data_IF_091015980887
#
_entry.id   IF_091015980887
#
_cell.length_a   1.000
_cell.length_b   1.000
_cell.length_c   1.000
_cell.angle_alpha   90.00
_cell.angle_beta   90.00
_cell.angle_gamma   90.00
#
_symmetry.space_group_name_H-M   'P 1'
#
loop_
_entity.id
_entity.type
_entity.pdbx_description
1 polymer ?
#
# COMPACT_ATOMS: atom_id res chain seq x y z
N UNK A 1 31.51 17.77 -40.10
CA UNK A 1 29.93 17.84 -40.50
C UNK A 1 29.56 16.05 -40.40
N UNK A 2 28.25 15.92 -39.69
CA UNK A 2 28.20 16.78 -38.06
C UNK A 2 28.05 15.78 -36.85
N UNK A 3 28.64 16.21 -35.64
CA UNK A 3 28.24 15.62 -34.56
C UNK A 3 26.41 15.92 -34.53
N UNK A 4 25.64 14.89 -34.66
CA UNK A 4 24.25 15.11 -34.20
C UNK A 4 23.96 14.40 -32.89
N UNK A 5 24.23 15.90 -31.91
CA UNK A 5 23.67 15.39 -30.11
C UNK A 5 22.11 15.42 -30.84
N UNK A 6 21.58 14.10 -30.05
CA UNK A 6 20.56 13.66 -29.75
C UNK A 6 20.25 14.05 -28.46
N UNK A 7 18.96 14.66 -28.24
CA UNK A 7 18.12 15.88 -27.08
C UNK A 7 18.57 14.73 -25.57
N UNK A 8 18.71 15.17 -24.47
CA UNK A 8 18.50 14.14 -23.07
C UNK A 8 17.60 13.51 -23.06
N UNK A 9 18.08 12.21 -23.24
CA UNK A 9 16.95 11.31 -22.16
C UNK A 9 16.93 11.94 -20.71
N UNK A 10 15.29 12.41 -20.49
CA UNK A 10 15.06 12.79 -19.37
C UNK A 10 15.10 11.90 -18.41
N UNK A 11 16.20 11.28 -17.66
CA UNK A 11 16.60 10.44 -16.49
C UNK A 11 15.10 10.79 -15.71
N UNK A 12 14.02 10.17 -15.80
CA UNK A 12 12.87 9.98 -14.82
C UNK A 12 14.11 9.11 -13.45
N UNK A 13 13.91 10.11 -12.30
CA UNK A 13 15.02 9.61 -11.63
C UNK A 13 14.28 8.01 -11.23
N UNK A 14 14.96 7.19 -10.75
CA UNK A 14 14.91 6.11 -10.54
C UNK A 14 14.37 6.22 -9.03
N UNK A 15 13.15 5.93 -8.26
CA UNK A 15 12.85 6.62 -6.87
C UNK A 15 11.92 6.83 -6.76
N UNK A 16 11.03 7.50 -7.60
CA UNK A 16 9.24 8.11 -7.51
C UNK A 16 8.39 7.27 -6.83
N UNK A 17 8.44 6.32 -6.39
CA UNK A 17 7.18 5.10 -6.06
C UNK A 17 5.94 6.29 -5.43
N UNK A 18 5.31 6.78 -6.94
CA UNK A 18 3.78 7.36 -6.92
C UNK A 18 3.59 6.38 -5.81
N UNK A 19 2.80 7.32 -5.31
CA UNK A 19 2.29 6.54 -3.24
C UNK A 19 0.61 6.42 -4.98
N UNK A 20 0.45 5.32 -5.27
CA UNK A 20 -0.44 4.89 -5.75
C UNK A 20 -1.86 4.60 -4.75
N UNK A 21 -2.62 4.88 -5.28
CA UNK A 21 -4.12 5.41 -4.80
C UNK A 21 -4.29 3.91 -3.40
N UNK A 22 -4.26 4.27 -2.17
CA UNK A 22 -4.68 2.29 -1.75
C UNK A 22 -5.29 1.48 -2.52
N UNK A 23 -4.90 0.59 -3.34
CA UNK A 23 -6.03 -0.31 -3.92
C UNK A 23 -7.16 -1.05 -3.10
N UNK A 24 -8.42 -0.45 -3.24
CA UNK A 24 -9.51 -0.83 -2.60
C UNK A 24 -9.91 -2.30 -3.07
N UNK A 25 -9.82 -3.34 -1.66
CA UNK A 25 -10.26 -4.34 -1.79
C UNK A 25 -11.81 -5.00 -1.83
N UNK A 26 -12.65 -4.22 -2.09
CA UNK A 26 -14.24 -3.87 -2.20
C UNK A 26 -14.80 -4.84 -0.76
N UNK A 27 -14.33 -4.85 0.48
CA UNK A 27 -14.58 -5.33 1.66
C UNK A 27 -14.15 -3.63 1.84
N UNK A 28 -15.45 -3.34 2.65
CA UNK A 28 -15.30 -1.89 3.63
C UNK A 28 -15.02 -1.75 4.72
N UNK A 29 -14.64 -3.36 5.73
CA UNK A 29 -14.22 -3.85 6.92
C UNK A 29 -12.60 -4.16 6.72
N UNK A 30 -12.06 -4.28 5.05
CA UNK A 30 -10.52 -4.85 5.33
C UNK A 30 -10.15 -3.39 5.09
N UNK A 31 -10.88 -2.43 4.08
CA UNK A 31 -10.69 -1.79 3.37
C UNK A 31 -10.26 -0.30 4.50
N UNK A 32 -11.28 -0.50 5.53
CA UNK A 32 -11.33 0.71 6.72
C UNK A 32 -9.66 0.52 7.48
N UNK A 33 -9.49 -1.18 7.59
CA UNK A 33 -8.50 -1.49 8.94
C UNK A 33 -6.61 -1.12 7.52
N UNK A 34 -7.18 -1.36 6.30
CA UNK A 34 -5.71 -0.90 5.79
C UNK A 34 -5.43 0.37 5.30
N UNK A 35 -6.58 1.23 5.44
CA UNK A 35 -6.73 2.23 5.90
C UNK A 35 -6.00 3.27 6.71
N UNK A 36 -6.58 2.96 7.86
CA UNK A 36 -5.78 2.64 9.43
C UNK A 36 -4.49 2.09 9.50
N UNK A 37 -4.01 1.21 9.07
CA UNK A 37 -2.66 0.60 8.44
C UNK A 37 -1.35 1.86 8.33
N UNK A 38 -2.38 1.99 6.99
CA UNK A 38 -1.40 3.63 5.90
C UNK A 38 -1.10 4.82 7.24
N UNK A 39 -1.97 5.23 7.88
CA UNK A 39 -2.05 6.26 8.85
C UNK A 39 -0.95 5.99 9.46
N UNK A 40 -0.28 4.49 10.18
CA UNK A 40 0.63 4.43 11.07
C UNK A 40 1.73 4.63 10.51
N UNK A 41 2.19 4.05 9.21
CA UNK A 41 3.34 4.34 8.48
C UNK A 41 4.28 5.79 8.98
N UNK A 42 5.36 5.35 9.85
CA UNK A 42 6.70 6.62 10.59
C UNK A 42 5.91 6.46 11.73
N UNK A 43 4.96 6.16 12.36
CA UNK A 43 4.43 6.18 13.53
C UNK A 43 5.49 4.92 14.70
N UNK A 44 5.21 4.98 15.84
CA UNK A 44 6.37 4.06 16.43
C UNK A 44 5.86 2.36 16.42
N UNK A 45 7.13 1.61 16.48
CA UNK A 45 6.50 0.42 16.25
C UNK A 45 5.24 -0.07 16.59
N UNK A 46 5.48 0.03 18.23
CA UNK A 46 4.12 -0.34 19.03
C UNK A 46 2.54 -0.34 18.27
N UNK A 47 2.87 1.02 17.76
CA UNK A 47 1.18 1.54 17.18
C UNK A 47 1.15 0.68 15.55
N UNK A 48 2.15 0.36 14.94
CA UNK A 48 2.59 -0.27 13.82
C UNK A 48 2.40 -1.53 14.01
N UNK A 49 2.22 -2.19 14.88
CA UNK A 49 1.82 -3.61 15.80
C UNK A 49 0.66 -3.63 16.04
N UNK A 50 -0.39 -2.90 16.62
CA UNK A 50 -1.31 -2.85 17.05
C UNK A 50 -2.01 -3.20 15.64
N UNK A 51 -2.17 -1.67 14.57
CA UNK A 51 -2.79 -1.73 13.65
C UNK A 51 -2.83 -2.92 12.69
N UNK A 52 -1.74 -3.58 12.67
CA UNK A 52 -0.91 -4.49 12.33
C UNK A 52 -2.05 -6.27 12.50
N UNK A 53 -2.01 -6.04 13.70
CA UNK A 53 -2.93 -7.18 14.49
C UNK A 53 -4.41 -6.76 13.98
N UNK A 54 -4.78 -5.72 14.79
CA UNK A 54 -6.18 -5.23 13.76
C UNK A 54 -6.71 -5.88 11.94
N UNK A 55 -5.72 -5.54 11.74
CA UNK A 55 -5.97 -6.05 10.18
C UNK A 55 -5.94 -7.22 9.95
N UNK A 56 -4.89 -7.82 10.70
CA UNK A 56 -4.63 -10.13 10.59
C UNK A 56 -5.96 -10.13 11.67
N UNK A 57 -6.42 -9.80 12.36
CA UNK A 57 -7.81 -10.55 13.15
C UNK A 57 -8.78 -10.12 11.83
N UNK A 58 -9.05 -8.87 11.67
CA UNK A 58 -10.05 -8.62 10.07
C UNK A 58 -10.18 -9.48 8.99
N UNK A 59 -8.77 -10.04 8.43
CA UNK A 59 -8.67 -10.76 7.31
C UNK A 59 -8.98 -12.13 7.89
N UNK A 60 -8.82 -12.61 8.99
CA UNK A 60 -8.97 -14.01 9.44
C UNK A 60 -10.66 -14.07 9.47
N UNK A 61 -11.47 -13.28 10.07
CA UNK A 61 -12.81 -13.44 10.38
C UNK A 61 -13.61 -13.16 9.27
N UNK A 62 -13.29 -12.50 8.19
CA UNK A 62 -13.19 -12.48 6.57
C UNK A 62 -13.09 -13.82 5.54
N UNK A 63 -11.90 -14.54 5.87
CA UNK A 63 -11.69 -15.78 5.38
C UNK A 63 -12.42 -17.22 6.15
N UNK A 64 -12.53 -17.09 7.40
CA UNK A 64 -13.49 -17.94 8.14
C UNK A 64 -14.96 -17.78 7.66
N UNK A 65 -15.88 -16.55 7.34
CA UNK A 65 -16.80 -16.66 6.67
C UNK A 65 -16.46 -17.30 5.81
N UNK A 66 -15.76 -17.07 4.60
CA UNK A 66 -15.96 -17.52 3.40
C UNK A 66 -15.68 -19.51 3.41
N UNK A 67 -14.57 -19.19 4.43
CA UNK A 67 -14.74 -21.40 4.38
C UNK A 67 -16.05 -21.43 5.11
N UNK A 68 -17.12 -20.87 5.13
CA UNK A 68 -18.13 -22.18 6.01
C UNK A 68 -19.82 -22.03 4.77
N UNK A 69 -19.12 -21.92 3.76
CA UNK A 69 -19.92 -21.66 2.48
C UNK A 69 -20.27 -23.26 1.49
#
# INVERSE_FOLDING_TARGET
MSHSEMPGDAESPPGAVQAAEPARTGDAAVDEVLGHLDTVTGKPLDSQIEAGEEVHRVLQDRLADLGQE
#
